data_IF_476743610670
#
_entry.id   IF_476743610670
#
_cell.length_a   1.000
_cell.length_b   1.000
_cell.length_c   1.000
_cell.angle_alpha   90.00
_cell.angle_beta   90.00
_cell.angle_gamma   90.00
#
_symmetry.space_group_name_H-M   'P 1'
#
loop_
_entity.id
_entity.type
_entity.pdbx_description
1 polymer ?
#
# COMPACT_ATOMS: atom_id res chain seq x y z
N UNK A 1 -9.13 16.66 -39.77
CA UNK A 1 -8.87 16.77 -38.29
C UNK A 1 -8.84 15.93 -37.43
N UNK A 2 -8.32 16.02 -36.42
CA UNK A 2 -6.46 15.71 -36.58
C UNK A 2 -6.06 14.42 -35.88
N UNK A 3 -5.24 13.88 -36.18
CA UNK A 3 -4.68 12.52 -35.96
C UNK A 3 -3.48 13.13 -35.10
N UNK A 4 -3.81 12.96 -33.63
CA UNK A 4 -3.29 13.55 -32.62
C UNK A 4 -1.96 12.32 -32.66
N UNK A 5 -0.60 12.42 -32.83
CA UNK A 5 0.22 11.84 -32.93
C UNK A 5 0.29 11.38 -31.54
N UNK A 6 0.56 10.17 -31.08
CA UNK A 6 0.95 9.65 -29.76
C UNK A 6 2.23 9.44 -29.69
N UNK A 7 3.17 10.11 -29.98
CA UNK A 7 4.82 10.35 -30.22
C UNK A 7 5.33 10.81 -28.79
N UNK A 8 4.28 11.35 -28.29
CA UNK A 8 4.82 12.31 -26.82
C UNK A 8 5.57 11.31 -25.38
N UNK A 9 4.86 10.36 -25.63
CA UNK A 9 5.47 9.12 -24.90
C UNK A 9 6.71 8.05 -24.67
N UNK A 10 7.17 8.58 -25.64
CA UNK A 10 8.38 7.33 -26.30
C UNK A 10 9.37 7.50 -25.27
N UNK A 11 9.93 8.27 -24.41
CA UNK A 11 11.22 8.54 -24.06
C UNK A 11 10.95 8.50 -21.89
N UNK A 12 10.62 7.70 -21.51
CA UNK A 12 10.96 7.22 -20.16
C UNK A 12 10.14 5.97 -19.51
N UNK A 13 10.58 5.07 -19.83
CA UNK A 13 10.20 3.74 -18.42
C UNK A 13 8.84 3.51 -18.78
N UNK A 14 8.36 3.03 -19.60
CA UNK A 14 6.94 2.04 -19.63
C UNK A 14 6.03 2.32 -18.66
N UNK A 15 4.68 3.00 -19.05
CA UNK A 15 3.16 3.64 -18.54
C UNK A 15 2.85 3.40 -20.03
N UNK A 16 2.98 2.24 -20.58
CA UNK A 16 2.86 2.25 -21.66
C UNK A 16 1.01 1.55 -22.18
N UNK A 17 0.52 1.45 -20.93
CA UNK A 17 -0.81 0.72 -21.15
C UNK A 17 -1.63 1.76 -19.77
N UNK A 18 -2.63 1.87 -19.98
CA UNK A 18 -3.57 2.74 -19.33
C UNK A 18 -4.71 1.92 -18.32
N UNK A 19 -4.10 1.01 -17.90
CA UNK A 19 -4.74 0.12 -16.41
C UNK A 19 -5.29 1.48 -15.67
N UNK A 20 -6.87 0.20 -15.54
CA UNK A 20 -7.38 0.75 -13.91
C UNK A 20 -6.70 0.86 -12.64
N UNK A 21 -5.54 -0.50 -12.65
CA UNK A 21 -4.60 -0.46 -11.45
C UNK A 21 -3.69 0.66 -11.40
N UNK A 22 -3.22 1.41 -12.20
CA UNK A 22 -2.65 2.65 -12.95
C UNK A 22 -3.66 3.92 -11.82
N UNK A 23 -4.81 4.07 -11.87
CA UNK A 23 -5.89 4.59 -11.36
C UNK A 23 -6.01 4.34 -9.90
N UNK A 24 -5.85 3.00 -9.14
CA UNK A 24 -5.72 3.26 -7.47
C UNK A 24 -4.47 3.02 -6.97
N UNK A 25 -2.83 2.99 -8.34
CA UNK A 25 -1.75 3.66 -7.83
C UNK A 25 -1.78 4.92 -7.76
N UNK A 26 -2.55 5.73 -8.15
CA UNK A 26 -2.44 7.37 -7.81
C UNK A 26 -3.64 7.93 -6.82
N UNK A 27 -4.32 6.80 -6.65
CA UNK A 27 -5.29 7.01 -5.41
C UNK A 27 -3.65 6.54 -4.22
N UNK A 28 -3.34 5.82 -4.25
CA UNK A 28 -2.51 5.65 -3.34
C UNK A 28 -1.31 6.44 -3.02
N UNK A 29 -0.74 7.10 -4.32
CA UNK A 29 -0.13 8.71 -4.05
C UNK A 29 -0.51 9.44 -3.34
N UNK A 30 -1.71 9.81 -3.91
CA UNK A 30 -2.59 11.06 -3.22
C UNK A 30 -2.57 11.07 -1.94
N UNK A 31 -3.05 9.54 -1.25
CA UNK A 31 -3.08 9.22 -0.07
C UNK A 31 -1.89 9.49 0.76
N UNK A 32 -1.04 9.00 0.59
CA UNK A 32 0.36 9.25 0.84
C UNK A 32 1.05 10.65 1.10
N UNK A 33 0.30 11.29 -0.38
CA UNK A 33 0.78 13.01 -0.14
C UNK A 33 -0.03 13.45 0.96
N UNK A 34 -1.29 13.21 1.15
CA UNK A 34 -2.24 13.62 2.16
C UNK A 34 -1.72 13.18 3.87
N UNK A 35 -0.63 12.36 3.82
CA UNK A 35 -0.51 11.55 5.32
C UNK A 35 -1.62 11.26 5.40
N UNK A 36 -2.20 10.30 4.60
CA UNK A 36 -3.64 9.52 5.24
C UNK A 36 -2.94 8.61 5.56
N UNK A 37 -2.86 7.23 6.50
CA UNK A 37 -2.31 6.40 6.54
C UNK A 37 -3.03 5.14 5.08
N UNK A 38 -2.01 4.83 4.66
CA UNK A 38 -2.30 4.21 2.98
C UNK A 38 -2.19 2.72 3.44
N UNK A 39 -2.91 2.18 3.85
CA UNK A 39 -3.15 1.15 5.52
C UNK A 39 -3.09 -0.23 4.00
N UNK A 40 -2.68 -1.27 4.33
CA UNK A 40 -2.65 -2.44 4.48
C UNK A 40 -3.93 -3.19 4.03
N UNK A 41 -4.83 -2.70 4.93
CA UNK A 41 -6.52 -2.47 5.15
C UNK A 41 -6.59 -1.48 3.82
N UNK A 42 -6.03 -0.68 3.64
CA UNK A 42 -6.89 -0.24 1.88
C UNK A 42 -6.96 -0.81 0.57
N UNK A 43 -6.00 -2.05 0.45
CA UNK A 43 -6.44 -2.97 -0.51
C UNK A 43 -7.99 -3.60 -0.09
N UNK A 44 -7.64 -3.58 1.08
CA UNK A 44 -8.48 -4.57 1.62
C UNK A 44 -9.88 -3.45 1.87
N UNK A 45 -9.61 -2.16 1.61
CA UNK A 45 -10.53 -1.05 1.82
C UNK A 45 -11.51 -0.98 0.44
N UNK A 46 -9.83 -0.96 -0.29
CA UNK A 46 -10.79 -0.93 -1.82
C UNK A 46 -10.80 -2.23 -2.33
N UNK A 47 -10.73 -3.31 -2.05
CA UNK A 47 -11.44 -4.43 -1.66
C UNK A 47 -12.74 -4.09 -1.26
N UNK A 48 -12.78 -3.15 -0.11
CA UNK A 48 -14.34 -3.49 0.77
C UNK A 48 -15.11 -2.48 -0.02
N UNK A 49 -14.66 -1.33 -0.94
CA UNK A 49 -15.49 -0.07 -1.17
C UNK A 49 -15.63 -0.80 -2.78
N UNK A 50 -15.15 -1.35 -2.95
CA UNK A 50 -15.29 -2.55 -4.86
C UNK A 50 -16.12 -2.99 -4.24
N UNK A 51 -16.29 -4.23 -3.29
CA UNK A 51 -17.48 -4.82 -2.90
C UNK A 51 -18.61 -3.73 -2.25
N UNK A 52 -18.40 -3.17 -1.57
CA UNK A 52 -19.34 -1.99 -1.11
C UNK A 52 -20.39 -1.26 -2.13
N UNK A 53 -19.52 -1.85 -3.69
CA UNK A 53 -19.88 -0.35 -4.98
C UNK A 53 -19.68 1.02 -4.80
N UNK A 54 -18.53 1.35 -3.63
CA UNK A 54 -18.17 2.86 -3.79
C UNK A 54 -17.62 3.35 -4.29
N UNK A 55 -16.31 2.39 -5.08
CA UNK A 55 -15.42 2.35 -6.28
C UNK A 55 -15.27 1.12 -7.15
N UNK A 56 -16.62 1.76 -8.40
CA UNK A 56 -16.52 0.96 -9.29
C UNK A 56 -15.26 0.68 -9.67
N UNK A 57 -14.64 -0.45 -9.59
CA UNK A 57 -12.87 -1.02 -10.34
C UNK A 57 -13.69 -1.78 -11.22
N UNK A 58 -14.41 -3.09 -10.50
CA UNK A 58 -14.66 -3.99 -11.09
C UNK A 58 -15.81 -4.05 -11.96
N UNK A 59 -16.62 -2.74 -12.19
CA UNK A 59 -17.52 -2.00 -12.56
C UNK A 59 -17.28 -1.14 -13.57
N UNK A 60 -16.20 -0.73 -13.55
CA UNK A 60 -15.95 0.37 -13.83
C UNK A 60 -16.51 1.01 -15.37
N UNK A 61 -16.30 0.25 -16.04
CA UNK A 61 -16.50 0.24 -18.05
C UNK A 61 -18.15 0.37 -18.06
N UNK A 62 -18.99 -0.08 -16.48
CA UNK A 62 -20.49 -0.16 -16.64
C UNK A 62 -20.93 1.03 -16.48
N UNK A 63 -20.01 1.73 -15.63
CA UNK A 63 -20.12 3.22 -14.95
C UNK A 63 -19.41 4.25 -16.03
N UNK A 64 -19.21 4.05 -17.09
CA UNK A 64 -18.59 5.13 -17.85
C UNK A 64 -19.94 5.33 -18.88
N UNK A 65 -20.02 7.18 -18.91
CA UNK A 65 -21.29 7.50 -19.96
C UNK A 65 -21.12 6.83 -21.23
N UNK A 66 -22.01 6.72 -22.08
CA UNK A 66 -21.62 6.00 -23.63
C UNK A 66 -20.52 6.72 -24.45
N UNK A 67 -20.71 7.48 -24.26
CA UNK A 67 -19.31 8.18 -24.99
C UNK A 67 -18.08 8.27 -24.62
N UNK A 68 -17.95 7.59 -23.63
CA UNK A 68 -16.74 6.92 -22.88
C UNK A 68 -16.37 5.95 -23.11
N UNK A 69 -17.39 4.69 -23.46
CA UNK A 69 -17.37 3.32 -23.47
C UNK A 69 -16.53 3.12 -24.73
N UNK A 70 -15.44 2.75 -24.12
CA UNK A 70 -14.30 2.39 -25.59
C UNK A 70 -14.88 0.67 -26.02
N UNK A 71 -14.12 0.28 -27.15
CA UNK A 71 -14.97 -1.11 -27.90
C UNK A 71 -13.85 -1.79 -28.14
N UNK A 72 -14.01 -3.17 -28.16
CA UNK A 72 -12.58 -3.66 -29.20
C UNK A 72 -11.71 -4.52 -28.10
N UNK A 73 -10.70 -4.65 -28.91
CA UNK A 73 -9.57 -5.25 -27.40
C UNK A 73 -9.62 -4.52 -26.73
N UNK A 74 -9.25 -2.77 -26.90
CA UNK A 74 -8.73 -2.33 -25.89
C UNK A 74 -9.73 -2.07 -24.27
N UNK A 75 -11.28 -2.60 -24.59
CA UNK A 75 -12.03 -2.69 -23.95
C UNK A 75 -11.47 -3.25 -22.48
N UNK A 76 -11.25 -4.32 -22.65
CA UNK A 76 -10.47 -5.48 -21.72
C UNK A 76 -9.42 -4.95 -20.61
N UNK A 77 -8.75 -3.54 -20.88
CA UNK A 77 -8.43 -2.60 -20.09
C UNK A 77 -9.13 -2.10 -19.20
N UNK A 78 -10.21 -1.75 -19.45
CA UNK A 78 -10.85 -1.47 -18.18
C UNK A 78 -12.20 -2.07 -18.06
N UNK A 79 -11.94 -3.63 -18.26
CA UNK A 79 -12.50 -4.42 -17.30
C UNK A 79 -12.31 -5.35 -16.69
N UNK A 80 -11.32 -4.93 -15.57
CA UNK A 80 -10.69 -5.64 -14.83
C UNK A 80 -11.41 -6.81 -14.19
N UNK A 81 -11.16 -8.20 -14.20
CA UNK A 81 -12.10 -9.56 -13.80
C UNK A 81 -11.71 -9.30 -11.81
N UNK A 82 -10.49 -9.18 -11.58
CA UNK A 82 -9.86 -9.27 -10.49
C UNK A 82 -9.13 -8.07 -9.86
N UNK A 83 -9.14 -7.93 -8.60
CA UNK A 83 -8.62 -6.69 -8.14
C UNK A 83 -6.85 -6.89 -8.08
N UNK A 84 -6.29 -5.77 -8.77
CA UNK A 84 -4.23 -5.93 -8.59
C UNK A 84 -4.14 -6.22 -7.46
N UNK A 85 -2.76 -7.14 -7.18
CA UNK A 85 -1.83 -7.39 -6.05
C UNK A 85 -1.80 -6.22 -5.42
N UNK A 86 -1.26 -6.04 -4.40
CA UNK A 86 -0.72 -4.62 -3.41
C UNK A 86 1.22 -4.64 -3.91
N UNK A 87 1.80 -5.35 -4.30
CA UNK A 87 3.16 -5.32 -5.12
C UNK A 87 2.98 -4.53 -5.99
N UNK A 88 1.81 -5.24 -6.91
CA UNK A 88 1.76 -4.20 -8.11
C UNK A 88 1.59 -2.94 -8.07
N UNK A 89 0.10 -2.42 -7.16
CA UNK A 89 -0.17 -1.17 -7.09
C UNK A 89 1.00 -0.08 -6.56
N UNK A 90 2.28 -1.09 -5.63
CA UNK A 90 2.98 0.11 -5.04
C UNK A 90 4.60 0.12 -6.29
N UNK A 91 4.72 -0.77 -7.50
CA UNK A 91 5.34 -0.66 -8.28
C UNK A 91 4.86 0.12 -9.46
N UNK A 92 3.48 0.17 -9.78
CA UNK A 92 2.97 1.29 -10.85
C UNK A 92 2.88 2.71 -9.71
N UNK A 93 2.60 2.35 -8.19
CA UNK A 93 2.61 3.87 -7.92
C UNK A 93 4.39 4.61 -7.98
N UNK A 94 5.11 3.85 -7.70
CA UNK A 94 6.59 3.81 -8.09
C UNK A 94 7.11 4.46 -8.79
N UNK A 95 6.29 4.01 -10.39
CA UNK A 95 6.39 4.39 -11.80
C UNK A 95 6.31 5.50 -12.20
N UNK A 96 4.60 5.57 -11.62
CA UNK A 96 3.89 7.03 -11.82
C UNK A 96 4.22 8.32 -11.35
N UNK A 97 5.21 7.93 -10.32
CA UNK A 97 5.85 8.68 -9.07
C UNK A 97 7.19 9.13 -10.27
N UNK A 98 7.81 8.56 -10.35
CA UNK A 98 8.62 9.00 -11.49
C UNK A 98 8.90 9.31 -12.99
N UNK A 99 7.85 8.90 -13.14
CA UNK A 99 7.20 9.70 -14.87
C UNK A 99 6.21 10.87 -14.51
N UNK A 100 5.91 11.16 -13.53
CA UNK A 100 5.14 12.65 -12.88
C UNK A 100 6.14 13.75 -12.47
N UNK A 101 7.62 13.13 -11.93
CA UNK A 101 8.59 13.68 -11.44
C UNK A 101 7.68 14.37 -10.07
N UNK A 102 7.47 13.51 -9.30
CA UNK A 102 7.22 13.85 -7.92
C UNK A 102 8.21 14.91 -7.39
N UNK A 103 8.11 15.46 -6.35
CA UNK A 103 9.02 15.90 -5.21
C UNK A 103 8.80 14.50 -4.41
N UNK A 104 10.19 14.53 -3.50
CA UNK A 104 9.70 14.35 -2.23
C UNK A 104 8.64 14.36 -1.14
N UNK A 105 8.13 13.37 -0.72
CA UNK A 105 6.56 13.12 0.14
C UNK A 105 7.23 13.77 1.18
N UNK A 106 5.93 14.62 1.80
CA UNK A 106 6.17 15.56 2.91
C UNK A 106 6.72 14.82 4.34
N UNK A 107 7.67 15.01 5.34
CA UNK A 107 8.55 14.10 6.15
C UNK A 107 7.02 13.03 7.08
N UNK A 108 7.37 11.71 7.47
CA UNK A 108 6.30 11.13 8.39
C UNK A 108 7.12 11.39 9.87
N UNK A 109 6.76 12.30 10.68
CA UNK A 109 6.97 12.94 11.77
C UNK A 109 6.32 11.52 13.43
N UNK A 110 6.71 11.33 13.86
CA UNK A 110 6.26 11.04 14.90
C UNK A 110 4.69 11.67 15.47
N UNK A 111 4.10 12.59 15.33
CA UNK A 111 2.85 13.17 15.54
C UNK A 111 1.66 12.55 13.83
N UNK A 112 2.42 12.34 12.70
CA UNK A 112 1.42 11.56 11.56
C UNK A 112 0.82 10.38 11.93
N UNK A 113 -0.28 10.19 11.73
CA UNK A 113 -1.23 9.19 11.86
C UNK A 113 -0.34 8.39 11.29
N UNK A 114 0.03 8.02 9.69
CA UNK A 114 1.19 7.23 9.02
C UNK A 114 2.17 6.85 9.73
N UNK A 115 2.53 7.45 10.79
CA UNK A 115 3.81 6.90 11.77
C UNK A 115 3.87 5.35 12.38
N UNK A 116 4.97 4.58 12.44
CA UNK A 116 4.43 3.55 13.32
C UNK A 116 3.66 3.38 14.35
N UNK A 117 4.22 4.05 15.37
CA UNK A 117 3.76 4.29 16.19
C UNK A 117 1.31 4.30 16.42
N UNK A 118 1.87 5.50 15.93
CA UNK A 118 -0.38 5.34 15.39
C UNK A 118 -0.60 4.03 14.62
N UNK A 119 0.20 3.53 13.70
CA UNK A 119 -0.10 2.23 12.89
C UNK A 119 -0.17 1.50 14.21
N UNK A 120 0.71 1.05 14.87
CA UNK A 120 0.48 -0.29 15.87
C UNK A 120 -0.98 0.26 16.90
N UNK A 121 -0.90 1.41 17.21
CA UNK A 121 -1.91 1.22 18.30
C UNK A 121 -3.41 1.25 17.07
N UNK A 122 -3.60 1.93 16.15
CA UNK A 122 -4.68 1.22 15.30
C UNK A 122 -4.54 -0.16 15.29
N UNK A 123 -3.88 -0.85 15.10
CA UNK A 123 -3.80 -2.42 15.03
C UNK A 123 -4.08 -3.34 15.96
N UNK A 124 -3.74 -2.59 16.92
CA UNK A 124 -3.52 -3.45 18.41
C UNK A 124 -5.45 -3.10 18.89
N UNK A 125 -6.09 -1.87 18.42
CA UNK A 125 -7.60 -1.92 18.63
C UNK A 125 -7.90 -2.70 17.76
N UNK A 126 -7.90 -2.38 16.13
CA UNK A 126 -9.22 -3.53 14.95
C UNK A 126 -8.61 -5.15 15.49
N UNK A 127 -7.22 -5.49 15.56
CA UNK A 127 -7.22 -6.63 16.23
C UNK A 127 -7.43 -7.57 18.06
N UNK A 128 -8.34 -6.12 17.88
CA UNK A 128 -8.73 -6.96 20.10
C UNK A 128 -7.40 -7.13 20.49
N UNK A 129 -6.22 -6.60 20.57
CA UNK A 129 -5.20 -7.32 21.44
C UNK A 129 -5.24 -6.16 22.11
N UNK A 130 -4.81 -6.72 23.55
CA UNK A 130 -4.51 -5.78 24.95
C UNK A 130 -3.62 -4.61 24.85
N UNK A 131 -4.02 -3.12 24.92
CA UNK A 131 -2.95 -1.82 25.17
C UNK A 131 -1.63 -2.10 25.52
N UNK A 132 -2.00 -2.97 26.52
CA UNK A 132 -0.51 -3.32 27.53
C UNK A 132 0.57 -3.71 26.67
N UNK A 133 0.15 -4.12 25.21
CA UNK A 133 1.19 -4.00 24.03
C UNK A 133 2.09 -3.22 23.74
N UNK A 134 1.31 -1.96 23.78
CA UNK A 134 1.93 -0.66 23.10
C UNK A 134 3.41 -0.03 23.63
N UNK A 135 3.55 -0.48 25.01
CA UNK A 135 4.94 0.14 24.98
C UNK A 135 5.83 -1.22 24.91
N UNK A 136 5.50 -2.46 24.70
CA UNK A 136 6.21 -3.84 24.16
C UNK A 136 6.77 -3.51 22.45
N UNK A 137 5.65 -2.67 22.17
CA UNK A 137 6.15 -2.44 20.06
C UNK A 137 6.47 -1.20 19.82
N UNK A 138 6.54 -0.17 20.73
CA UNK A 138 7.28 1.38 20.69
C UNK A 138 8.98 0.56 21.25
N UNK A 139 9.52 -0.32 22.24
CA UNK A 139 10.41 -0.35 22.72
C UNK A 139 11.42 -1.30 21.46
N UNK A 140 10.51 -1.96 20.83
CA UNK A 140 11.03 -2.70 19.96
C UNK A 140 11.48 -2.11 17.82
N UNK A 141 10.83 -1.28 18.43
CA UNK A 141 10.74 -0.40 17.55
C UNK A 141 11.99 1.00 17.55
N UNK A 142 11.92 0.93 18.64
CA UNK A 142 13.43 1.55 19.40
C UNK A 142 14.82 1.50 19.10
N UNK A 143 14.97 0.20 18.79
CA UNK A 143 15.89 -0.76 18.51
C UNK A 143 16.60 -0.42 17.07
N UNK A 144 17.90 -0.20 17.72
CA UNK A 144 19.07 0.48 16.58
C UNK A 144 18.95 0.39 14.88
N UNK A 145 18.03 -0.63 14.65
CA UNK A 145 17.78 -1.02 12.82
C UNK A 145 16.60 -1.06 12.71
N UNK A 146 15.56 -1.16 13.19
CA UNK A 146 14.24 -1.39 12.80
C UNK A 146 13.42 0.16 12.22
N UNK A 147 13.77 1.35 12.90
CA UNK A 147 13.40 2.53 12.24
C UNK A 147 14.31 3.62 11.82
N UNK A 148 14.18 3.63 10.48
CA UNK A 148 15.59 4.64 10.16
C UNK A 148 14.69 5.78 9.72
N UNK A 149 14.65 7.07 10.39
CA UNK A 149 13.86 8.23 10.00
C UNK A 149 13.71 9.08 8.58
N UNK A 150 15.21 8.72 8.25
CA UNK A 150 15.49 8.92 6.55
C UNK A 150 14.55 7.74 5.57
N UNK A 151 14.22 6.79 5.96
CA UNK A 151 13.51 5.69 5.60
C UNK A 151 12.01 6.00 5.78
N UNK A 152 11.39 6.98 6.19
CA UNK A 152 10.58 7.11 6.24
C UNK A 152 9.28 7.93 5.86
N UNK A 153 9.99 8.54 4.57
CA UNK A 153 9.42 8.86 3.86
C UNK A 153 8.84 8.48 2.58
N UNK A 154 8.17 8.81 1.75
CA UNK A 154 7.81 8.16 0.37
C UNK A 154 8.61 9.63 -0.67
N UNK A 155 10.47 8.87 -1.25
CA UNK A 155 11.11 9.16 -2.15
C UNK A 155 10.99 8.45 -3.18
N UNK A 156 10.83 8.89 -4.77
CA UNK A 156 10.24 8.58 -5.84
C UNK A 156 12.10 9.01 -6.51
N UNK A 157 12.65 9.37 -6.31
CA UNK A 157 14.08 9.09 -6.54
C UNK A 157 15.16 7.79 -5.51
N UNK A 158 14.09 7.62 -4.54
CA UNK A 158 14.93 6.49 -4.11
C UNK A 158 15.40 5.52 -4.93
N UNK A 159 16.12 4.31 -4.75
CA UNK A 159 16.65 2.97 -5.85
C UNK A 159 15.09 2.23 -4.91
N UNK A 160 14.78 1.61 -6.22
CA UNK A 160 13.54 1.24 -6.26
C UNK A 160 12.88 -0.01 -5.04
N UNK A 161 13.33 0.17 -3.98
CA UNK A 161 13.10 -1.03 -2.63
C UNK A 161 12.68 -0.70 -1.33
N UNK A 162 13.16 0.55 -1.07
CA UNK A 162 13.34 1.07 0.24
C UNK A 162 12.59 2.01 0.91
N UNK A 163 11.73 1.98 -0.05
CA UNK A 163 10.15 2.96 0.31
C UNK A 163 9.14 1.99 1.38
N UNK A 164 9.32 1.94 2.28
CA UNK A 164 8.88 1.80 3.41
C UNK A 164 7.33 1.21 3.52
N UNK A 165 7.28 -0.06 4.04
CA UNK A 165 6.27 -0.96 4.19
C UNK A 165 6.20 -0.32 5.49
N UNK A 166 5.71 0.83 6.11
CA UNK A 166 5.37 1.53 7.32
C UNK A 166 4.62 0.90 8.10
N UNK A 167 3.78 0.14 7.39
CA UNK A 167 2.70 -1.14 8.21
C UNK A 167 3.21 -2.72 8.46
N UNK A 168 4.02 -2.58 7.26
CA UNK A 168 5.01 -4.50 7.68
C UNK A 168 5.92 -4.33 8.91
N UNK A 169 6.55 -2.73 8.84
CA UNK A 169 7.17 -2.76 10.08
C UNK A 169 6.18 -2.64 11.89
N UNK A 170 4.85 -2.07 11.52
CA UNK A 170 3.95 -2.17 12.34
C UNK A 170 3.78 -3.23 13.03
N UNK A 171 3.08 -4.38 12.04
CA UNK A 171 3.10 -5.19 11.63
C UNK A 171 3.89 -6.26 12.42
N UNK A 172 5.29 -6.48 12.11
CA UNK A 172 6.08 -7.04 12.52
C UNK A 172 6.43 -6.78 14.13
N UNK A 173 6.31 -5.48 14.32
CA UNK A 173 6.87 -5.06 15.94
C UNK A 173 6.00 -5.79 16.80
N UNK A 174 4.63 -5.64 16.44
CA UNK A 174 3.70 -6.23 17.40
C UNK A 174 3.77 -7.94 17.53
N UNK A 175 4.09 -8.07 15.91
CA UNK A 175 4.65 -10.04 16.21
C UNK A 175 5.31 -10.17 16.95
N UNK A 176 6.65 -9.49 17.01
CA UNK A 176 7.57 -9.69 17.68
C UNK A 176 7.76 -9.65 19.36
N UNK A 177 6.82 -8.24 19.02
CA UNK A 177 6.27 -8.06 20.58
C UNK A 177 5.46 -9.39 21.68
N UNK A 178 4.63 -9.82 20.60
CA UNK A 178 4.19 -10.86 21.14
C UNK A 178 5.04 -12.41 21.30
N UNK A 179 5.87 -12.27 20.70
CA UNK A 179 6.58 -13.71 20.10
C UNK A 179 7.39 -13.36 21.68
N UNK A 180 7.94 -12.29 22.16
CA UNK A 180 8.87 -12.15 22.79
C UNK A 180 7.99 -12.37 24.78
N UNK A 181 6.73 -11.93 24.55
CA UNK A 181 6.03 -11.84 25.65
C UNK A 181 5.49 -12.99 26.28
N UNK A 182 5.35 -14.23 24.89
CA UNK A 182 4.88 -15.58 25.12
C UNK A 182 5.97 -16.51 25.22
N UNK A 183 7.25 -15.56 24.75
CA UNK A 183 8.01 -16.67 25.19
C UNK A 183 8.27 -17.34 24.51
N UNK A 184 7.83 -17.13 22.58
CA UNK A 184 7.72 -18.21 21.87
C UNK A 184 9.23 -18.35 20.81
N UNK A 185 9.51 -19.37 21.28
CA UNK A 185 10.68 -19.62 20.12
C UNK A 185 10.17 -20.42 19.03
N UNK A 186 10.81 -20.14 17.78
CA UNK A 186 10.02 -20.69 16.59
C UNK A 186 10.16 -22.27 16.52
N UNK A 187 11.45 -22.55 17.53
CA UNK A 187 10.92 -24.31 17.57
C UNK A 187 9.87 -24.74 18.08
N UNK A 188 9.33 -23.88 19.26
CA UNK A 188 7.96 -24.38 20.19
C UNK A 188 6.85 -24.33 19.31
N UNK A 189 6.92 -23.11 18.48
CA UNK A 189 5.64 -23.04 17.53
C UNK A 189 5.49 -24.42 16.88
N UNK A 190 6.45 -24.92 15.65
CA UNK A 190 6.29 -26.03 14.91
C UNK A 190 5.58 -27.07 15.83
N UNK A 191 5.79 -27.26 17.30
CA UNK A 191 5.53 -28.33 18.73
C UNK A 191 3.94 -28.62 18.07
N UNK A 192 3.55 -27.14 18.75
CA UNK A 192 2.28 -26.91 18.93
C UNK A 192 1.40 -27.04 17.98
N UNK A 193 1.86 -26.63 16.74
CA UNK A 193 0.98 -26.63 15.64
C UNK A 193 0.66 -28.03 15.15
N UNK A 194 1.92 -28.93 15.12
CA UNK A 194 1.68 -30.55 15.25
C UNK A 194 0.85 -31.51 15.90
N UNK A 195 0.91 -30.73 17.00
CA UNK A 195 -0.32 -31.22 18.52
C UNK A 195 -1.88 -31.22 17.97
N UNK A 196 -1.86 -29.92 17.48
CA UNK A 196 -3.49 -29.37 16.64
C UNK A 196 -3.74 -29.30 15.60
N UNK A 197 -3.08 -30.87 15.08
CA UNK A 197 -3.33 -31.45 13.76
C UNK A 197 -3.74 -32.78 14.45
#
# INVERSE_FOLDING_TARGET
MGSVDGKLLSHSGRVEDLHLSLSLAFCHLALMWLRQPPTLLDLLSVRRLVRCGTVPYTSAFESFPEEMKIYGHDARFFRPTWLPRYHLVLHESQLLAEFLKLPCFPEVTERSIVHPHALVASFLHRLCLPDSLLPWCCWVMALPKLLIPSRLTFDPTARRWETLRLELVAVASILVALKLLLVLDDCTEWCVLSQLS
#
